data_IF_608643470822
#
_entry.id   IF_608643470822
#
_cell.length_a   1.000
_cell.length_b   1.000
_cell.length_c   1.000
_cell.angle_alpha   90.00
_cell.angle_beta   90.00
_cell.angle_gamma   90.00
#
_symmetry.space_group_name_H-M   'P 1'
#
loop_
_entity.id
_entity.type
_entity.pdbx_description
1 polymer ?
#
# COMPACT_ATOMS: atom_id res chain seq x y z
N UNK A 1 25.22 -3.26 20.18
CA UNK A 1 24.22 -2.89 20.80
C UNK A 1 22.99 -3.16 20.55
N UNK A 2 22.54 -4.31 21.26
CA UNK A 2 21.40 -5.05 21.14
C UNK A 2 19.81 -4.90 20.41
N UNK A 3 19.69 -5.42 19.00
CA UNK A 3 18.61 -5.16 18.67
C UNK A 3 17.36 -5.20 18.97
N UNK A 4 17.18 -5.01 20.03
CA UNK A 4 16.13 -5.71 20.67
C UNK A 4 14.70 -4.39 20.14
N UNK A 5 13.63 -4.64 19.97
CA UNK A 5 12.34 -4.23 20.29
C UNK A 5 12.25 -3.23 21.07
N UNK A 6 11.99 -2.11 21.21
CA UNK A 6 11.95 -1.32 22.84
C UNK A 6 10.62 -1.83 23.02
N UNK A 7 10.49 -1.92 24.59
CA UNK A 7 9.00 -1.83 25.42
C UNK A 7 8.25 -1.23 25.07
N UNK A 8 8.46 -0.24 24.74
CA UNK A 8 7.00 0.78 24.25
C UNK A 8 6.51 0.49 22.72
N UNK A 9 7.22 -0.12 21.92
CA UNK A 9 7.01 -0.57 20.40
C UNK A 9 6.31 -2.02 21.01
N UNK A 10 6.74 -3.07 21.85
CA UNK A 10 6.27 -4.24 22.26
C UNK A 10 4.93 -3.79 23.02
N UNK A 11 4.94 -3.30 23.98
CA UNK A 11 3.31 -2.72 24.79
C UNK A 11 2.42 -1.96 23.68
N UNK A 12 3.11 -0.90 22.34
CA UNK A 12 2.15 -0.84 21.34
C UNK A 12 1.42 -1.92 20.68
N UNK A 13 2.71 -2.79 20.18
CA UNK A 13 1.73 -4.12 19.58
C UNK A 13 0.86 -4.81 20.38
N UNK A 14 0.85 -5.43 21.57
CA UNK A 14 0.38 -5.73 22.83
C UNK A 14 -0.94 -5.14 22.83
N UNK A 15 -1.20 -3.92 23.33
CA UNK A 15 -2.32 -3.16 23.39
C UNK A 15 -3.33 -2.68 21.97
N UNK A 16 -2.65 -3.13 21.00
CA UNK A 16 -3.17 -3.41 19.69
C UNK A 16 -3.58 -4.73 19.84
N UNK A 17 -3.10 -5.76 20.19
CA UNK A 17 -3.73 -6.94 20.03
C UNK A 17 -4.70 -7.39 21.45
N UNK A 18 -4.55 -6.85 22.72
CA UNK A 18 -5.43 -7.10 23.63
C UNK A 18 -6.65 -5.71 23.37
N UNK A 19 -6.77 -4.92 22.21
CA UNK A 19 -8.11 -4.69 22.20
C UNK A 19 -8.71 -5.87 21.19
N UNK A 20 -8.39 -6.90 20.85
CA UNK A 20 -8.62 -8.05 19.75
C UNK A 20 -8.63 -9.28 20.54
N UNK A 21 -9.50 -9.60 21.77
CA UNK A 21 -9.35 -10.59 22.57
C UNK A 21 -9.20 -12.09 21.68
N UNK A 22 -9.02 -12.77 22.51
CA UNK A 22 -8.70 -14.00 21.79
C UNK A 22 -10.15 -14.48 22.00
N UNK A 23 -10.52 -15.06 20.98
CA UNK A 23 -11.84 -15.92 20.74
C UNK A 23 -11.49 -17.73 21.09
N UNK A 24 -11.90 -18.10 22.31
CA UNK A 24 -12.04 -19.37 22.76
C UNK A 24 -12.28 -20.40 21.56
N UNK A 25 -11.53 -21.62 21.22
CA UNK A 25 -12.02 -22.04 20.15
C UNK A 25 -13.30 -23.46 20.52
N UNK A 26 -14.10 -23.71 20.42
CA UNK A 26 -15.11 -25.35 20.63
C UNK A 26 -14.17 -26.49 20.59
N UNK A 27 -14.69 -27.16 22.09
CA UNK A 27 -14.10 -28.29 21.81
C UNK A 27 -14.44 -29.26 20.46
N UNK A 28 -13.21 -29.75 19.31
CA UNK A 28 -13.62 -30.39 18.19
C UNK A 28 -13.71 -30.03 17.12
N UNK A 29 -13.25 -28.55 16.76
CA UNK A 29 -12.75 -28.02 16.18
C UNK A 29 -10.92 -28.00 15.62
N UNK A 30 -10.85 -28.50 14.55
CA UNK A 30 -9.37 -28.57 13.59
C UNK A 30 -9.45 -28.59 12.41
N UNK A 31 -8.63 -27.81 11.99
CA UNK A 31 -8.38 -27.42 10.06
C UNK A 31 -7.29 -28.56 9.96
N UNK A 32 -7.53 -29.78 10.46
CA UNK A 32 -6.55 -31.08 9.91
C UNK A 32 -6.98 -32.16 10.11
N UNK A 33 -7.26 -32.80 9.09
CA UNK A 33 -7.64 -34.30 9.06
C UNK A 33 -6.54 -35.66 9.86
N UNK A 34 -6.99 -35.66 11.09
CA UNK A 34 -6.36 -36.18 11.71
C UNK A 34 -5.93 -35.67 13.30
N UNK A 35 -6.48 -34.62 13.85
CA UNK A 35 -6.16 -34.13 15.08
C UNK A 35 -7.84 -32.88 16.08
N UNK A 36 -7.55 -33.30 17.32
CA UNK A 36 -9.02 -32.75 17.57
C UNK A 36 -8.45 -31.82 18.79
N UNK A 37 -8.87 -30.90 18.94
CA UNK A 37 -8.39 -30.13 19.90
C UNK A 37 -9.58 -30.39 21.42
N UNK A 38 -8.62 -30.74 22.18
CA UNK A 38 -9.53 -31.08 23.99
C UNK A 38 -8.20 -30.23 24.71
N UNK A 39 -9.48 -29.89 25.86
CA UNK A 39 -8.91 -28.95 27.03
C UNK A 39 -7.84 -28.19 26.20
N UNK A 40 -7.80 -27.14 25.55
CA UNK A 40 -6.77 -26.02 25.16
C UNK A 40 -5.57 -26.69 24.38
N UNK A 41 -5.45 -28.61 24.33
CA UNK A 41 -3.94 -28.90 23.49
C UNK A 41 -4.73 -29.82 22.70
N UNK A 42 -3.89 -29.69 21.52
CA UNK A 42 -4.16 -30.90 20.05
C UNK A 42 -3.66 -32.11 20.52
N UNK A 43 -4.80 -32.59 20.20
CA UNK A 43 -4.44 -34.69 20.27
C UNK A 43 -4.79 -35.43 19.08
N UNK A 44 -4.42 -36.22 18.74
CA UNK A 44 -4.40 -37.28 17.92
C UNK A 44 -5.93 -37.79 17.91
N UNK A 45 -6.30 -37.82 16.55
CA UNK A 45 -8.34 -38.73 16.93
C UNK A 45 -7.95 -40.14 16.39
N UNK A 46 -8.44 -40.66 17.20
CA UNK A 46 -8.44 -41.99 17.09
C UNK A 46 -9.90 -42.66 15.96
N UNK A 47 -9.35 -43.47 15.03
CA UNK A 47 -10.47 -43.31 14.31
C UNK A 47 -11.85 -44.20 14.38
N UNK A 48 -11.95 -44.91 15.59
CA UNK A 48 -12.75 -45.87 16.23
C UNK A 48 -14.28 -45.07 16.76
N UNK A 49 -13.85 -43.53 17.23
CA UNK A 49 -15.22 -43.22 17.37
C UNK A 49 -16.03 -42.16 17.44
N UNK A 50 -16.04 -42.02 15.68
CA UNK A 50 -16.68 -41.54 15.07
C UNK A 50 -18.49 -41.27 14.87
N UNK A 51 -19.40 -41.01 15.34
CA UNK A 51 -20.66 -41.09 15.55
C UNK A 51 -21.51 -40.23 14.83
N UNK A 52 -20.79 -39.48 14.34
CA UNK A 52 -21.40 -38.03 13.34
C UNK A 52 -21.50 -38.19 12.10
N UNK A 53 -21.23 -39.51 11.51
CA UNK A 53 -20.95 -39.25 9.81
C UNK A 53 -22.24 -39.66 9.22
N UNK A 54 -23.56 -39.13 9.86
CA UNK A 54 -24.77 -38.90 9.31
C UNK A 54 -25.40 -37.72 9.35
N UNK A 55 -25.26 -36.71 9.06
CA UNK A 55 -25.77 -35.43 9.27
C UNK A 55 -25.50 -34.16 8.33
N UNK A 56 -26.41 -34.37 7.28
CA UNK A 56 -26.45 -33.15 6.47
C UNK A 56 -26.18 -31.46 6.62
N UNK A 57 -25.38 -31.04 5.90
CA UNK A 57 -25.91 -29.56 5.34
C UNK A 57 -25.84 -28.96 4.24
N UNK A 58 -26.97 -29.00 3.39
CA UNK A 58 -27.26 -28.90 2.22
C UNK A 58 -27.60 -27.24 2.64
N UNK A 59 -26.69 -26.19 2.32
CA UNK A 59 -27.21 -24.81 2.21
C UNK A 59 -27.48 -24.47 0.86
N UNK A 60 -29.18 -24.09 1.57
CA UNK A 60 -29.91 -23.24 0.52
C UNK A 60 -29.50 -22.10 0.31
N UNK A 61 -29.41 -21.42 -0.93
CA UNK A 61 -29.38 -20.32 -1.28
C UNK A 61 -30.20 -18.99 -0.11
N UNK A 62 -29.15 -17.91 -0.51
CA UNK A 62 -29.41 -17.02 0.85
C UNK A 62 -30.82 -16.56 0.99
N UNK A 63 -31.85 -16.62 1.91
CA UNK A 63 -33.33 -16.31 2.00
C UNK A 63 -33.36 -14.64 2.44
N UNK A 64 -33.92 -13.89 1.58
CA UNK A 64 -33.70 -12.29 1.39
C UNK A 64 -34.29 -12.35 2.80
N UNK A 65 -34.08 -11.32 3.64
CA UNK A 65 -35.06 -10.78 4.94
C UNK A 65 -36.68 -10.96 4.83
N UNK A 66 -37.63 -11.08 5.06
CA UNK A 66 -38.47 -10.49 4.76
C UNK A 66 -39.31 -9.09 4.83
N UNK A 67 -38.55 -8.49 5.56
CA UNK A 67 -38.45 -6.58 5.29
C UNK A 67 -38.11 -6.54 3.69
N UNK A 68 -37.16 -7.07 2.92
CA UNK A 68 -36.57 -6.56 1.65
C UNK A 68 -37.64 -7.25 0.36
N UNK A 69 -37.93 -8.73 1.45
CA UNK A 69 -39.24 -8.87 0.34
C UNK A 69 -40.54 -7.93 -0.02
N UNK A 70 -41.22 -7.66 1.14
CA UNK A 70 -42.13 -6.84 1.53
C UNK A 70 -41.94 -5.48 0.92
N UNK A 71 -41.10 -4.62 0.94
CA UNK A 71 -40.62 -3.73 0.59
C UNK A 71 -40.41 -3.57 -0.80
N UNK A 72 -39.77 -4.64 -1.54
CA UNK A 72 -40.03 -4.91 -3.22
C UNK A 72 -41.53 -5.22 -3.68
N UNK A 73 -42.22 -5.53 -2.67
CA UNK A 73 -43.94 -5.57 -3.55
C UNK A 73 -44.38 -4.52 -3.51
N UNK A 74 -43.98 -3.57 -2.28
CA UNK A 74 -44.64 -2.09 -2.19
C UNK A 74 -44.19 -1.40 -3.23
N UNK A 75 -42.97 -1.93 -4.00
CA UNK A 75 -42.39 -1.06 -4.97
C UNK A 75 -42.78 -1.14 -6.28
N UNK A 76 -43.55 -2.54 -6.72
CA UNK A 76 -44.43 -2.88 -7.76
C UNK A 76 -45.65 -2.44 -7.65
N UNK A 77 -46.13 -2.20 -6.81
CA UNK A 77 -47.28 -0.99 -6.48
C UNK A 77 -47.03 0.55 -6.85
N UNK A 78 -45.74 1.02 -6.35
CA UNK A 78 -45.48 2.57 -6.72
C UNK A 78 -45.06 2.93 -7.96
N UNK A 79 -45.04 1.33 -8.76
CA UNK A 79 -44.49 1.77 -10.20
C UNK A 79 -45.40 1.56 -11.00
N UNK A 80 -46.62 1.09 -10.39
CA UNK A 80 -48.20 1.20 -11.08
C UNK A 80 -48.46 1.96 -11.05
N UNK A 81 -48.88 3.01 -9.82
CA UNK A 81 -49.34 4.23 -9.91
C UNK A 81 -48.48 5.08 -10.18
N UNK A 82 -47.04 4.92 -10.86
CA UNK A 82 -46.25 5.97 -12.03
C UNK A 82 -45.35 6.89 -10.77
N UNK A 83 -45.12 6.78 -9.64
CA UNK A 83 -44.33 6.96 -8.86
C UNK A 83 -42.68 7.60 -8.97
N UNK A 84 -42.44 8.46 -9.16
CA UNK A 84 -40.63 8.29 -9.40
C UNK A 84 -40.08 7.74 -7.89
N UNK A 85 -38.44 7.06 -8.29
CA UNK A 85 -37.81 6.74 -7.01
C UNK A 85 -37.71 7.80 -6.15
N UNK A 86 -38.17 9.17 -6.13
CA UNK A 86 -37.68 10.05 -5.19
C UNK A 86 -38.92 9.42 -4.45
N UNK A 87 -39.83 9.79 -4.85
CA UNK A 87 -41.35 9.41 -3.94
C UNK A 87 -41.09 8.23 -3.15
N UNK A 88 -41.03 7.02 -3.79
CA UNK A 88 -40.81 5.97 -3.51
C UNK A 88 -39.69 5.50 -1.86
N UNK A 89 -38.95 6.41 -2.10
CA UNK A 89 -37.98 6.95 -0.93
C UNK A 89 -38.49 7.49 0.13
N UNK A 90 -39.08 8.92 0.11
CA UNK A 90 -39.79 9.12 0.82
C UNK A 90 -41.11 8.18 1.49
N UNK A 91 -41.68 7.48 0.81
CA UNK A 91 -42.65 6.74 1.14
C UNK A 91 -41.91 5.64 2.45
N UNK A 92 -41.17 4.97 1.51
CA UNK A 92 -40.60 3.54 2.69
C UNK A 92 -39.52 4.17 3.37
N UNK A 93 -39.15 5.18 3.63
CA UNK A 93 -38.61 6.04 4.97
C UNK A 93 -36.60 5.37 4.76
N UNK A 94 -36.21 5.44 3.25
CA UNK A 94 -34.75 4.60 2.89
C UNK A 94 -34.18 5.56 1.92
N UNK A 95 -33.19 5.89 1.76
CA UNK A 95 -31.81 5.93 0.68
C UNK A 95 -32.57 5.76 -0.82
N UNK A 96 -32.62 6.77 -1.75
CA UNK A 96 -33.24 6.73 -3.20
C UNK A 96 -32.26 5.76 -3.86
N UNK A 97 -30.96 5.32 -3.34
CA UNK A 97 -30.11 4.27 -3.83
C UNK A 97 -30.89 3.36 -3.73
N UNK A 98 -31.26 3.10 -2.21
CA UNK A 98 -31.67 1.54 -2.36
C UNK A 98 -33.18 1.04 -2.96
N UNK A 99 -33.75 2.21 -3.31
CA UNK A 99 -34.82 2.17 -4.19
C UNK A 99 -34.62 1.33 -5.72
N UNK A 100 -33.66 2.45 -5.96
CA UNK A 100 -32.99 1.62 -7.34
C UNK A 100 -32.45 0.32 -7.67
N UNK A 101 -31.60 0.28 -6.38
CA UNK A 101 -31.27 -1.45 -6.33
C UNK A 101 -32.29 -2.46 -6.18
N UNK A 102 -33.61 -2.29 -5.23
CA UNK A 102 -34.66 -3.00 -5.56
C UNK A 102 -35.21 -3.02 -6.56
N UNK A 103 -35.60 -1.88 -7.38
CA UNK A 103 -35.70 -2.16 -8.82
C UNK A 103 -35.29 -2.77 -9.79
N UNK A 104 -34.01 -2.68 -9.73
CA UNK A 104 -32.85 -3.40 -10.47
C UNK A 104 -33.38 -5.29 -10.26
N UNK A 105 -33.80 -5.37 -8.76
CA UNK A 105 -33.66 -6.48 -8.31
C UNK A 105 -34.58 -7.24 -8.88
N UNK A 106 -36.29 -6.36 -9.05
CA UNK A 106 -37.24 -7.29 -9.17
C UNK A 106 -37.66 -6.91 -10.88
N UNK A 107 -36.73 -6.46 -11.40
CA UNK A 107 -36.52 -6.31 -13.17
C UNK A 107 -37.31 -5.05 -13.62
N UNK A 108 -37.67 -3.93 -12.93
CA UNK A 108 -37.89 -2.70 -13.81
C UNK A 108 -37.09 -1.34 -13.06
N UNK A 109 -36.47 -1.63 -13.60
CA UNK A 109 -35.42 -0.38 -13.31
C UNK A 109 -36.55 0.85 -13.58
N UNK A 110 -36.27 2.47 -12.85
CA UNK A 110 -36.70 3.36 -13.47
C UNK A 110 -35.84 3.34 -14.29
N UNK A 111 -37.11 4.25 -15.36
CA UNK A 111 -35.68 5.06 -16.84
C UNK A 111 -34.81 6.13 -16.85
N UNK A 112 -34.08 5.96 -17.50
CA UNK A 112 -32.89 6.41 -17.29
C UNK A 112 -33.13 8.36 -17.22
N UNK A 113 -33.35 8.21 -15.82
CA UNK A 113 -33.16 9.92 -15.41
C UNK A 113 -31.55 9.83 -14.57
N UNK A 114 -30.56 9.32 -14.76
CA UNK A 114 -29.75 8.89 -14.32
C UNK A 114 -28.68 10.14 -14.48
N UNK A 115 -28.64 11.20 -15.18
CA UNK A 115 -27.51 11.81 -15.44
C UNK A 115 -27.55 13.12 -14.64
N UNK A 116 -28.15 13.48 -14.21
CA UNK A 116 -28.24 14.71 -13.03
C UNK A 116 -28.42 14.61 -11.99
N UNK A 117 -27.97 13.86 -10.89
CA UNK A 117 -27.63 14.01 -9.41
C UNK A 117 -25.99 14.69 -9.38
N UNK A 118 -26.45 15.98 -8.83
CA UNK A 118 -25.08 16.16 -8.20
C UNK A 118 -24.66 15.59 -6.74
N UNK A 119 -23.43 15.25 -6.93
CA UNK A 119 -22.70 14.69 -5.90
C UNK A 119 -22.56 16.16 -4.84
N UNK A 120 -23.78 15.92 -4.01
CA UNK A 120 -23.45 16.62 -2.74
C UNK A 120 -23.98 16.01 -1.50
N UNK A 121 -23.22 16.18 0.08
CA UNK A 121 -23.21 15.78 0.37
C UNK A 121 -24.97 15.82 0.96
N UNK A 122 -24.99 15.65 2.32
CA UNK A 122 -26.25 15.03 3.00
C UNK A 122 -26.20 16.29 3.45
N UNK A 123 -27.38 17.47 2.63
CA UNK A 123 -28.16 18.76 3.32
C UNK A 123 -28.92 18.76 3.70
N UNK A 124 -29.40 18.89 4.97
CA UNK A 124 -30.40 18.98 5.94
C UNK A 124 -31.29 20.34 4.94
N UNK A 125 -32.77 19.81 5.42
CA UNK A 125 -33.43 20.95 4.49
C UNK A 125 -33.50 22.28 4.83
N UNK A 126 -33.23 23.02 4.39
CA UNK A 126 -33.03 25.04 4.42
C UNK A 126 -34.51 25.34 4.79
N UNK A 127 -34.48 26.27 5.88
CA UNK A 127 -35.61 27.26 6.64
C UNK A 127 -35.90 28.03 5.68
N UNK A 128 -36.70 29.35 5.05
CA UNK A 128 -37.18 30.06 4.15
C UNK A 128 -36.50 31.19 4.40
N UNK A 129 -35.95 31.96 3.62
CA UNK A 129 -34.97 33.42 3.70
C UNK A 129 -35.80 34.57 3.62
N UNK A 130 -35.33 35.25 3.79
CA UNK A 130 -36.08 37.27 3.58
C UNK A 130 -35.21 37.89 2.07
N UNK A 131 -36.06 38.65 1.88
CA UNK A 131 -35.02 39.20 0.53
C UNK A 131 -34.00 40.77 0.96
N UNK A 132 -33.32 40.25 -0.36
CA UNK A 132 -32.47 41.73 -0.21
C UNK A 132 -33.05 42.84 -1.36
N UNK A 133 -32.63 44.07 -1.04
CA UNK A 133 -32.94 45.15 -1.97
C UNK A 133 -31.60 45.54 -2.56
N UNK A 134 -32.04 45.51 -4.09
CA UNK A 134 -30.30 45.80 -5.02
C UNK A 134 -30.82 47.95 -4.80
N UNK A 135 -29.40 48.39 -5.10
CA UNK A 135 -28.99 49.49 -5.88
C UNK A 135 -27.44 49.43 -6.37
N UNK A 136 -27.37 50.08 -7.42
CA UNK A 136 -26.01 50.22 -7.94
C UNK A 136 -25.30 51.67 -7.80
N UNK A 137 -23.81 51.72 -7.71
CA UNK A 137 -23.19 53.17 -7.86
C UNK A 137 -22.57 53.41 -8.98
N UNK A 138 -22.03 54.54 -10.03
CA UNK A 138 -21.95 54.65 -10.57
C UNK A 138 -20.19 55.15 -10.88
N UNK A 139 -19.23 54.82 -11.86
CA UNK A 139 -18.03 54.84 -12.02
C UNK A 139 -18.12 56.54 -12.53
N UNK A 140 -16.90 57.27 -12.15
CA UNK A 140 -16.61 59.02 -12.69
C UNK A 140 -14.88 58.66 -13.21
N UNK A 141 -14.43 59.07 -13.81
CA UNK A 141 -13.30 59.00 -14.82
C UNK A 141 -12.84 60.91 -14.99
N UNK A 142 -11.28 60.88 -14.59
CA UNK A 142 -11.30 62.58 -14.96
C UNK A 142 -9.68 62.17 -15.40
N UNK A 143 -9.04 63.08 -16.45
CA UNK A 143 -8.07 62.79 -17.02
C UNK A 143 -6.78 63.73 -16.44
N UNK A 144 -5.69 63.38 -16.53
CA UNK A 144 -4.41 64.08 -16.44
C UNK A 144 -3.54 64.89 -17.84
N UNK A 145 -2.74 65.52 -17.79
CA UNK A 145 -1.93 66.16 -19.02
C UNK A 145 -0.86 65.76 -19.14
N UNK A 146 -0.51 65.56 -20.09
CA UNK A 146 0.97 64.99 -20.68
C UNK A 146 2.24 66.18 -21.32
N UNK A 147 3.10 66.72 -20.38
CA UNK A 147 4.08 67.15 -21.18
C UNK A 147 5.37 67.00 -19.75
N UNK A 148 6.26 66.02 -19.84
CA UNK A 148 7.87 66.19 -18.87
C UNK A 148 8.71 65.14 -19.69
N UNK A 149 8.83 65.43 -21.53
CA UNK A 149 9.64 64.29 -21.74
C UNK A 149 11.23 64.56 -21.91
N UNK A 150 11.36 66.28 -22.03
CA UNK A 150 12.76 66.64 -22.44
C UNK A 150 13.69 66.69 -21.55
N UNK A 151 13.38 67.01 -20.19
CA UNK A 151 14.41 66.72 -18.90
C UNK A 151 15.08 65.58 -18.85
N UNK A 152 14.33 64.33 -18.66
CA UNK A 152 14.64 63.28 -18.31
C UNK A 152 15.52 62.35 -18.93
N UNK A 153 15.91 62.70 -20.41
CA UNK A 153 17.19 62.27 -21.15
C UNK A 153 17.96 62.62 -20.94
N UNK A 154 18.28 64.06 -20.36
CA UNK A 154 19.62 64.58 -20.20
C UNK A 154 20.05 64.12 -18.76
N UNK A 155 19.19 63.90 -17.84
CA UNK A 155 19.54 62.88 -17.07
C UNK A 155 20.47 61.42 -16.94
N UNK A 156 19.55 61.31 -17.77
CA UNK A 156 20.45 59.49 -17.90
C UNK A 156 21.56 59.33 -19.12
N UNK A 157 21.91 60.53 -19.87
CA UNK A 157 22.65 60.61 -20.34
C UNK A 157 23.99 61.07 -19.54
N UNK A 158 24.55 61.70 -18.45
CA UNK A 158 25.30 62.20 -17.51
C UNK A 158 25.48 61.00 -16.62
N UNK A 159 24.16 60.41 -16.11
CA UNK A 159 24.17 59.40 -15.38
C UNK A 159 24.52 58.06 -16.20
N UNK A 160 24.78 57.53 -17.47
CA UNK A 160 25.67 56.76 -18.28
C UNK A 160 26.93 56.88 -18.53
N UNK A 161 27.47 57.91 -18.87
CA UNK A 161 28.76 58.46 -18.56
C UNK A 161 29.31 58.22 -17.36
N UNK A 162 28.87 58.46 -16.45
CA UNK A 162 29.54 58.37 -14.87
C UNK A 162 29.21 56.88 -14.53
N UNK A 163 28.47 55.73 -14.98
CA UNK A 163 28.23 54.37 -14.55
C UNK A 163 29.54 54.13 -15.44
N UNK A 164 29.89 54.47 -16.66
CA UNK A 164 30.72 54.21 -17.08
C UNK A 164 32.56 54.04 -16.96
N UNK A 165 32.13 55.65 -15.97
CA UNK A 165 33.44 55.51 -15.50
C UNK A 165 33.68 54.54 -13.86
N UNK A 166 32.51 54.37 -13.30
CA UNK A 166 32.78 53.35 -11.92
C UNK A 166 32.82 52.55 -12.11
N UNK A 167 32.11 51.86 -13.33
CA UNK A 167 32.54 50.43 -13.88
C UNK A 167 34.28 50.10 -13.97
N UNK A 168 34.66 51.22 -14.77
CA UNK A 168 36.54 50.79 -14.88
C UNK A 168 37.16 50.96 -13.64
N UNK A 169 36.14 51.77 -12.67
CA UNK A 169 37.19 52.29 -11.11
C UNK A 169 36.86 50.72 -10.64
N UNK A 170 36.18 49.76 -10.59
CA UNK A 170 35.85 48.33 -10.27
C UNK A 170 34.79 48.48 -9.34
N UNK A 171 34.15 50.09 -9.04
CA UNK A 171 33.12 49.91 -7.99
C UNK A 171 31.29 48.66 -8.67
N UNK A 172 31.45 48.06 -7.61
CA UNK A 172 29.99 47.10 -7.72
C UNK A 172 28.83 47.96 -8.11
N UNK A 173 27.94 47.11 -8.31
CA UNK A 173 26.16 47.90 -9.12
C UNK A 173 25.76 48.19 -7.80
N UNK A 174 25.40 47.78 -6.71
CA UNK A 174 24.87 48.06 -5.37
C UNK A 174 25.61 49.26 -4.99
N UNK A 175 26.51 49.35 -5.01
CA UNK A 175 27.38 51.20 -4.66
C UNK A 175 26.65 52.05 -5.45
N UNK A 176 27.22 51.86 -6.70
CA UNK A 176 26.56 52.74 -8.20
C UNK A 176 25.08 52.98 -8.29
N UNK A 177 24.27 51.84 -7.62
CA UNK A 177 22.78 52.19 -7.56
C UNK A 177 22.52 53.40 -5.86
N UNK A 178 23.56 53.01 -4.97
CA UNK A 178 22.83 54.00 -4.05
C UNK A 178 23.54 55.44 -4.48
N UNK A 179 24.94 55.22 -5.15
CA UNK A 179 25.39 56.52 -5.25
C UNK A 179 24.43 57.63 -6.03
N UNK A 180 23.49 57.25 -6.78
CA UNK A 180 22.73 57.67 -7.38
C UNK A 180 21.67 58.05 -7.34
N UNK A 181 21.15 57.60 -6.05
CA UNK A 181 19.52 57.36 -5.56
C UNK A 181 19.02 56.49 -6.45
N UNK A 182 19.09 55.60 -7.09
CA UNK A 182 18.70 54.50 -8.11
C UNK A 182 18.22 53.10 -7.77
N UNK A 183 17.58 51.90 -8.16
CA UNK A 183 17.28 50.71 -8.47
C UNK A 183 18.78 50.31 -9.00
N UNK A 184 18.83 48.64 -8.66
CA UNK A 184 20.20 48.07 -9.23
C UNK A 184 20.00 48.10 -10.95
N UNK A 185 18.72 47.89 -11.19
CA UNK A 185 17.96 47.54 -12.08
C UNK A 185 18.23 48.58 -13.19
N UNK A 186 17.60 49.27 -12.54
CA UNK A 186 18.41 50.48 -13.67
C UNK A 186 19.63 51.12 -13.70
N UNK A 187 20.97 51.20 -13.28
CA UNK A 187 22.11 50.31 -13.38
C UNK A 187 22.80 49.88 -14.45
N UNK A 188 21.63 48.47 -14.06
CA UNK A 188 22.22 47.39 -15.20
C UNK A 188 21.52 47.46 -16.33
N UNK A 189 20.36 48.53 -16.46
CA UNK A 189 19.68 48.88 -17.94
C UNK A 189 20.57 50.18 -18.59
N UNK A 190 21.85 51.03 -17.76
CA UNK A 190 22.60 51.98 -18.34
C UNK A 190 23.85 50.88 -18.77
N UNK A 191 24.42 49.80 -17.78
CA UNK A 191 25.39 49.26 -18.31
C UNK A 191 25.22 48.48 -19.71
N UNK A 192 23.99 47.70 -19.86
CA UNK A 192 23.83 46.95 -20.70
C UNK A 192 23.27 48.18 -22.38
N UNK A 193 23.21 49.24 -22.22
CA UNK A 193 23.23 50.75 -23.09
C UNK A 193 24.83 50.85 -23.38
N UNK A 194 25.65 50.73 -22.41
CA UNK A 194 26.41 51.09 -23.10
C UNK A 194 27.79 49.77 -22.94
N UNK A 195 27.19 48.87 -23.61
CA UNK A 195 27.34 47.23 -24.23
C UNK A 195 28.45 47.01 -22.89
N UNK A 196 28.78 46.92 -21.72
CA UNK A 196 29.21 46.53 -20.44
C UNK A 196 28.87 45.63 -20.62
N UNK A 197 29.17 44.19 -20.36
CA UNK A 197 29.00 42.58 -19.89
C UNK A 197 29.15 42.62 -18.83
N UNK A 198 27.83 42.34 -17.92
CA UNK A 198 28.22 41.87 -16.46
C UNK A 198 28.37 40.31 -16.30
N UNK A 199 29.59 40.36 -15.68
CA UNK A 199 30.68 38.85 -15.04
C UNK A 199 28.86 37.85 -15.34
N UNK A 200 28.72 37.19 -16.19
CA UNK A 200 28.08 36.42 -15.67
C UNK A 200 27.86 35.81 -14.64
N UNK A 201 26.79 35.70 -13.67
CA UNK A 201 25.93 35.04 -12.41
C UNK A 201 26.15 33.66 -12.91
N UNK A 202 26.61 32.90 -12.82
CA UNK A 202 26.17 31.31 -13.35
C UNK A 202 25.03 30.92 -12.97
N UNK A 203 23.76 30.44 -13.88
CA UNK A 203 22.69 29.98 -13.82
C UNK A 203 22.46 29.19 -12.44
N UNK A 204 22.47 29.76 -11.57
CA UNK A 204 22.31 28.69 -10.21
C UNK A 204 20.28 28.32 -10.76
N UNK A 205 21.03 27.03 -11.22
CA UNK A 205 19.37 26.48 -11.62
C UNK A 205 18.66 25.82 -10.31
N UNK A 206 17.84 27.06 -10.34
CA UNK A 206 16.66 27.30 -9.38
C UNK A 206 15.80 25.83 -9.16
N UNK A 207 15.68 25.70 -10.29
CA UNK A 207 14.74 24.48 -11.52
C UNK A 207 15.93 23.07 -10.33
N UNK A 208 16.58 22.56 -11.14
CA UNK A 208 17.69 21.76 -10.04
C UNK A 208 17.25 21.69 -8.55
N UNK A 209 17.65 22.62 -7.96
CA UNK A 209 17.14 22.73 -6.90
C UNK A 209 15.99 22.82 -6.35
N UNK A 210 14.72 23.38 -6.88
CA UNK A 210 13.45 22.92 -6.77
C UNK A 210 13.13 21.56 -6.66
N UNK A 211 13.82 20.76 -7.80
CA UNK A 211 13.55 19.45 -7.96
C UNK A 211 14.08 19.01 -7.08
N UNK A 212 15.07 19.01 -6.30
CA UNK A 212 16.18 18.13 -5.55
C UNK A 212 15.26 18.25 -4.28
N UNK A 213 14.87 19.52 -4.30
CA UNK A 213 14.13 19.95 -2.64
C UNK A 213 12.65 19.28 -2.72
N UNK A 214 12.17 19.15 -4.00
CA UNK A 214 10.72 18.77 -3.77
C UNK A 214 11.32 16.92 -3.78
N UNK A 215 12.28 16.25 -4.69
CA UNK A 215 12.61 14.81 -4.08
C UNK A 215 12.88 14.75 -2.93
N UNK A 216 14.04 15.67 -2.16
CA UNK A 216 13.98 15.26 -0.86
C UNK A 216 12.98 15.58 -0.15
N UNK A 217 11.59 15.99 -0.48
CA UNK A 217 10.63 16.57 0.34
C UNK A 217 9.69 15.35 0.10
N UNK A 218 9.63 14.35 -1.49
CA UNK A 218 8.84 13.32 -1.69
C UNK A 218 9.46 12.15 -0.75
N UNK A 219 11.10 12.45 -0.72
CA UNK A 219 11.29 11.08 0.21
C UNK A 219 11.18 11.20 1.74
N UNK A 220 10.40 12.45 2.21
CA UNK A 220 10.21 12.83 3.80
C UNK A 220 8.89 12.57 3.87
N UNK A 221 7.73 12.02 3.10
CA UNK A 221 6.51 11.98 3.72
C UNK A 221 6.19 10.37 3.54
N UNK A 222 5.82 9.86 4.86
CA UNK A 222 5.39 8.36 4.95
C UNK A 222 4.17 8.22 4.94
N UNK A 223 3.67 7.71 4.05
CA UNK A 223 2.64 7.60 3.14
C UNK A 223 1.97 6.48 2.60
N UNK A 224 0.95 6.44 2.43
CA UNK A 224 0.42 5.04 1.56
C UNK A 224 0.49 5.08 0.59
N UNK A 225 1.45 4.67 -1.02
CA UNK A 225 2.05 5.21 -1.55
C UNK A 225 1.12 3.55 -2.50
N UNK A 226 0.59 2.90 -2.26
CA UNK A 226 -0.04 1.88 -2.86
C UNK A 226 -0.83 2.36 -4.18
N UNK A 227 -0.55 1.83 -5.46
CA UNK A 227 -0.93 2.01 -6.63
C UNK A 227 -2.70 1.52 -6.79
N UNK A 228 -3.06 0.68 -5.90
CA UNK A 228 -4.04 -0.12 -6.15
C UNK A 228 -4.99 -0.32 -4.23
N UNK A 229 -5.31 0.48 -3.55
CA UNK A 229 -6.22 0.30 -2.20
C UNK A 229 -7.12 -0.56 -2.42
N UNK A 230 -7.77 -1.34 -2.86
CA UNK A 230 -8.79 -2.24 -3.29
C UNK A 230 -8.24 -3.55 -3.81
N UNK A 231 -8.02 -4.70 -3.65
CA UNK A 231 -8.40 -6.13 -4.26
C UNK A 231 -9.26 -6.80 -3.27
N UNK A 232 -9.94 -7.62 -4.22
CA UNK A 232 -10.91 -8.30 -3.29
C UNK A 232 -10.23 -9.68 -2.84
N UNK A 233 -10.09 -9.86 -1.93
CA UNK A 233 -9.67 -11.46 -1.39
C UNK A 233 -10.73 -12.42 -2.00
N UNK A 234 -10.17 -13.34 -2.98
CA UNK A 234 -11.10 -14.18 -3.17
C UNK A 234 -10.82 -15.65 -2.13
N UNK A 235 -12.58 -16.05 -1.72
CA UNK A 235 -12.13 -17.11 -0.87
C UNK A 235 -12.89 -18.76 -1.82
N UNK A 236 -12.54 -19.95 -1.57
CA UNK A 236 -12.97 -20.62 -2.02
C UNK A 236 -12.40 -21.40 -2.57
N UNK A 237 -12.74 -22.63 -2.52
CA UNK A 237 -11.91 -23.59 -3.78
C UNK A 237 -10.78 -23.25 -4.65
N UNK A 238 -8.98 -23.60 -4.51
CA UNK A 238 -8.32 -22.93 -5.26
C UNK A 238 -9.19 -23.56 -6.53
N UNK A 239 -9.09 -22.47 -7.59
CA UNK A 239 -9.58 -22.38 -9.14
C UNK A 239 -8.81 -23.38 -10.29
N UNK A 240 -7.34 -23.26 -10.25
CA UNK A 240 -6.96 -23.96 -10.29
C UNK A 240 -5.58 -25.07 -9.21
N UNK A 241 -5.95 -26.61 -10.02
CA UNK A 241 -5.28 -27.08 -8.77
C UNK A 241 -3.66 -27.57 -9.69
N UNK A 242 -2.44 -27.58 -8.99
CA UNK A 242 -1.39 -28.31 -10.35
C UNK A 242 -1.49 -29.21 -9.84
N UNK A 243 -0.44 -30.49 -11.23
CA UNK A 243 -0.52 -31.93 -10.92
C UNK A 243 0.59 -31.68 -9.18
N UNK A 244 0.27 -33.27 -9.31
CA UNK A 244 1.12 -33.54 -7.40
C UNK A 244 2.96 -33.48 -8.36
N UNK A 245 2.90 -34.00 -9.66
CA UNK A 245 4.20 -34.31 -10.38
C UNK A 245 4.53 -33.14 -10.86
N UNK A 246 3.68 -31.77 -10.99
CA UNK A 246 4.68 -30.59 -11.38
C UNK A 246 5.63 -30.13 -10.60
N UNK A 247 6.67 -30.17 -11.54
CA UNK A 247 8.00 -29.24 -11.16
C UNK A 247 8.12 -27.99 -10.99
N UNK A 248 6.90 -27.32 -11.71
CA UNK A 248 7.52 -25.99 -11.98
C UNK A 248 6.29 -25.42 -12.29
N UNK A 249 6.23 -23.64 -12.01
CA UNK A 249 4.81 -23.31 -12.35
C UNK A 249 4.13 -23.57 -13.62
N UNK A 250 2.63 -23.71 -13.13
CA UNK A 250 1.81 -23.80 -14.42
C UNK A 250 1.46 -22.72 -15.27
N UNK A 251 2.35 -21.65 -14.92
CA UNK A 251 2.14 -20.51 -16.27
C UNK A 251 3.92 -20.42 -16.46
N UNK A 252 4.56 -21.26 -17.33
CA UNK A 252 5.49 -20.79 -17.97
C UNK A 252 6.19 -19.91 -18.44
N UNK A 253 5.13 -19.26 -19.48
CA UNK A 253 5.77 -18.09 -20.32
C UNK A 253 5.28 -17.16 -19.19
N UNK A 254 5.55 -16.85 -17.64
CA UNK A 254 5.89 -15.26 -16.89
C UNK A 254 6.85 -16.05 -15.99
N UNK A 255 7.69 -17.58 -16.60
CA UNK A 255 8.87 -17.34 -15.78
C UNK A 255 9.81 -16.28 -16.99
N UNK A 256 10.65 -15.72 -16.13
CA UNK A 256 11.64 -14.61 -16.79
C UNK A 256 13.35 -14.55 -16.33
N UNK A 257 14.17 -14.90 -17.44
CA UNK A 257 15.18 -14.62 -17.14
C UNK A 257 15.80 -13.19 -16.73
N UNK A 258 16.55 -13.47 -15.78
CA UNK A 258 17.43 -12.09 -15.29
C UNK A 258 17.73 -11.39 -15.98
N UNK A 259 17.24 -9.83 -16.66
CA UNK A 259 18.00 -8.85 -17.37
C UNK A 259 18.23 -7.60 -16.56
N UNK A 260 17.88 -6.59 -17.53
CA UNK A 260 18.12 -5.48 -16.69
C UNK A 260 17.17 -4.73 -16.15
N UNK A 261 15.59 -4.90 -15.99
CA UNK A 261 14.60 -5.00 -15.56
C UNK A 261 14.83 -5.07 -14.14
N UNK A 262 14.97 -4.53 -12.97
CA UNK A 262 14.80 -5.10 -11.42
C UNK A 262 14.13 -6.33 -10.90
N UNK A 263 14.75 -7.00 -10.35
CA UNK A 263 13.98 -8.11 -9.42
C UNK A 263 13.53 -8.00 -8.33
N UNK A 264 13.82 -6.69 -6.96
CA UNK A 264 12.92 -6.52 -6.39
C UNK A 264 12.26 -4.91 -6.83
N UNK A 265 10.90 -5.69 -6.54
CA UNK A 265 9.55 -4.97 -6.95
C UNK A 265 9.39 -3.76 -5.63
N UNK A 266 9.00 -2.43 -5.81
CA UNK A 266 8.41 -1.77 -5.28
C UNK A 266 6.74 -2.14 -4.71
N UNK A 267 6.90 -2.16 -3.49
CA UNK A 267 5.68 -2.91 -3.07
C UNK A 267 3.68 -2.02 -2.78
N UNK A 268 4.51 -1.10 -3.69
CA UNK A 268 3.17 0.23 -4.32
C UNK A 268 2.38 -0.66 -5.23
N UNK A 269 3.28 -1.39 -5.73
CA UNK A 269 2.37 -2.34 -7.05
C UNK A 269 1.61 -3.60 -6.34
N UNK A 270 1.41 -3.50 -5.22
CA UNK A 270 0.63 -4.69 -4.47
C UNK A 270 -0.28 -4.31 -3.59
N UNK A 271 -1.57 -4.09 -3.33
CA UNK A 271 -2.23 -3.86 -2.29
C UNK A 271 -2.08 -4.22 -1.27
N UNK A 272 -1.58 -5.75 -1.12
CA UNK A 272 -1.44 -6.73 -0.15
C UNK A 272 -0.07 -6.24 0.58
N UNK A 273 0.73 -5.49 -0.01
CA UNK A 273 1.91 -5.18 0.86
C UNK A 273 2.40 -3.49 1.24
N UNK A 274 2.18 -3.07 0.26
CA UNK A 274 1.98 -1.64 0.40
C UNK A 274 3.38 -1.01 0.04
N UNK A 275 3.73 0.26 -0.41
CA UNK A 275 5.46 0.76 -0.43
C UNK A 275 6.02 1.22 0.77
N UNK A 276 5.16 1.24 2.09
CA UNK A 276 6.00 2.04 2.54
C UNK A 276 5.44 1.54 4.33
N UNK A 277 6.26 1.54 4.75
CA UNK A 277 5.85 1.01 6.45
C UNK A 277 5.82 2.42 7.56
N UNK A 278 4.47 2.26 7.63
CA UNK A 278 3.63 3.24 8.07
C UNK A 278 3.61 3.36 9.84
N UNK A 279 3.87 2.61 10.09
CA UNK A 279 3.33 2.33 11.66
C UNK A 279 5.29 1.22 12.32
N UNK A 280 5.20 1.77 13.52
CA UNK A 280 6.14 0.45 14.60
C UNK A 280 7.68 1.51 14.33
N UNK A 281 8.65 0.32 14.73
CA UNK A 281 9.86 0.90 14.89
C UNK A 281 10.63 1.02 13.66
N UNK A 282 9.94 0.41 12.60
CA UNK A 282 10.07 0.37 10.71
C UNK A 282 9.62 1.34 10.50
N UNK A 283 8.96 2.41 11.13
CA UNK A 283 8.52 3.25 10.01
C UNK A 283 9.09 4.42 9.12
N UNK A 284 8.59 4.65 7.85
CA UNK A 284 9.36 5.16 7.00
C UNK A 284 10.56 4.18 6.31
N UNK A 285 10.21 2.77 6.28
CA UNK A 285 11.06 2.10 5.45
C UNK A 285 10.27 1.99 4.37
N UNK A 286 11.16 2.00 3.31
CA UNK A 286 10.70 1.22 1.67
C UNK A 286 10.22 -0.35 1.88
N UNK A 287 9.43 -0.62 1.01
CA UNK A 287 8.88 -2.15 1.20
C UNK A 287 8.79 -2.40 -1.15
N UNK A 288 9.97 -3.61 -0.45
CA UNK A 288 10.66 -4.40 -1.76
C UNK A 288 9.65 -5.68 -1.88
N UNK A 289 9.81 -6.90 -2.93
CA UNK A 289 8.73 -7.90 -2.59
C UNK A 289 9.94 -8.52 -3.91
N UNK A 290 10.13 -9.90 -3.53
CA UNK A 290 10.66 -10.89 -4.70
C UNK A 290 9.63 -11.66 -4.93
N UNK A 291 9.57 -12.31 -6.05
CA UNK A 291 8.83 -12.99 -6.65
C UNK A 291 9.74 -14.22 -7.57
N UNK A 292 9.73 -15.51 -7.12
CA UNK A 292 10.47 -16.34 -7.96
C UNK A 292 9.46 -17.36 -8.51
N UNK A 293 10.10 -18.12 -9.40
CA UNK A 293 9.14 -19.51 -9.34
C UNK A 293 9.14 -20.21 -8.41
N UNK A 294 7.80 -20.19 -7.75
CA UNK A 294 7.20 -21.77 -7.29
C UNK A 294 7.31 -22.77 -7.99
N UNK A 295 7.65 -24.36 -7.02
CA UNK A 295 7.80 -25.54 -7.04
C UNK A 295 9.32 -25.76 -7.73
N UNK A 296 9.49 -25.14 -8.80
CA UNK A 296 11.24 -24.86 -8.90
C UNK A 296 12.08 -24.85 -7.66
N UNK A 297 11.72 -23.45 -7.03
CA UNK A 297 12.57 -23.38 -5.77
C UNK A 297 12.08 -23.59 -4.51
N UNK A 298 10.38 -24.75 -4.52
CA UNK A 298 9.58 -24.71 -3.18
C UNK A 298 10.45 -26.48 -3.00
N UNK A 299 10.06 -26.89 -1.56
CA UNK A 299 10.33 -28.08 -1.34
C UNK A 299 9.03 -28.44 -1.55
N UNK A 300 9.17 -30.17 -2.51
CA UNK A 300 7.77 -30.84 -2.77
C UNK A 300 7.15 -31.43 -1.59
N UNK A 301 7.77 -31.27 -0.11
CA UNK A 301 6.97 -31.23 1.02
C UNK A 301 5.92 -30.64 1.47
N UNK A 302 5.95 -29.33 0.67
CA UNK A 302 4.91 -27.97 0.65
C UNK A 302 3.63 -28.62 0.65
N UNK A 303 2.74 -28.62 1.70
CA UNK A 303 1.45 -28.61 2.19
C UNK A 303 0.31 -27.87 1.07
N UNK A 304 0.78 -26.71 0.61
CA UNK A 304 -0.14 -26.24 -0.42
C UNK A 304 0.58 -26.70 -1.64
N UNK A 305 1.36 -27.30 -2.69
CA UNK A 305 2.19 -27.71 -3.70
C UNK A 305 1.00 -27.87 -4.86
N UNK A 306 0.11 -28.37 -5.08
CA UNK A 306 -1.12 -28.84 -5.64
C UNK A 306 -1.57 -27.76 -5.65
N UNK A 307 -2.61 -26.92 -4.70
CA UNK A 307 -3.41 -26.16 -4.13
C UNK A 307 -2.24 -24.75 -4.05
N UNK A 308 -1.21 -24.03 -4.60
CA UNK A 308 -0.56 -23.17 -4.55
C UNK A 308 -1.16 -21.84 -4.45
N UNK A 309 -0.79 -20.76 -4.30
CA UNK A 309 -1.42 -19.69 -4.05
C UNK A 309 -0.94 -18.77 -5.27
N UNK A 310 0.19 -19.19 -6.34
CA UNK A 310 0.62 -18.46 -6.96
C UNK A 310 -0.29 -19.34 -8.37
N UNK A 311 -1.38 -20.32 -8.61
CA UNK A 311 -2.19 -20.75 -9.54
C UNK A 311 -3.20 -19.95 -9.86
N UNK A 312 -3.46 -19.19 -8.79
CA UNK A 312 -4.10 -17.64 -9.27
C UNK A 312 -3.71 -16.61 -9.36
N UNK A 313 -2.47 -16.78 -10.09
CA UNK A 313 -1.26 -15.15 -10.16
C UNK A 313 -1.21 -15.86 -11.75
N UNK A 314 -1.96 -15.73 -12.30
CA UNK A 314 -1.63 -16.14 -14.37
C UNK A 314 -0.98 -14.95 -14.83
N UNK A 315 -1.03 -13.70 -13.93
CA UNK A 315 -0.21 -12.63 -14.66
C UNK A 315 1.23 -12.02 -13.52
N UNK A 316 1.58 -12.96 -12.39
CA UNK A 316 2.57 -12.66 -11.67
C UNK A 316 3.80 -12.72 -13.08
N UNK A 317 4.95 -12.05 -12.39
CA UNK A 317 5.98 -11.97 -13.00
C UNK A 317 7.08 -13.24 -12.23
N UNK A 318 7.64 -14.31 -12.38
CA UNK A 318 8.37 -15.05 -11.64
C UNK A 318 10.03 -14.77 -12.23
N UNK A 319 10.76 -14.25 -11.60
CA UNK A 319 12.49 -14.45 -11.85
C UNK A 319 12.72 -16.13 -11.99
N UNK A 320 13.47 -16.24 -12.34
CA UNK A 320 14.00 -17.51 -12.89
C UNK A 320 14.90 -17.44 -11.60
N UNK A 321 15.16 -18.63 -10.94
CA UNK A 321 16.37 -18.14 -9.81
C UNK A 321 17.74 -18.65 -10.36
N UNK A 322 19.10 -18.52 -9.82
CA UNK A 322 20.69 -18.82 -9.98
C UNK A 322 21.62 -17.99 -9.72
N UNK A 323 22.67 -18.12 -10.36
CA UNK A 323 23.63 -17.13 -9.71
C UNK A 323 23.31 -15.56 -10.23
N UNK A 324 22.68 -15.25 -11.71
CA UNK A 324 22.19 -13.98 -11.85
C UNK A 324 21.21 -13.34 -11.26
N UNK A 325 20.00 -13.81 -10.68
CA UNK A 325 19.46 -13.49 -9.44
C UNK A 325 19.93 -13.05 -8.39
N UNK A 326 21.12 -14.11 -8.11
CA UNK A 326 21.80 -13.57 -6.26
C UNK A 326 22.59 -11.98 -6.93
N UNK A 327 23.11 -11.96 -7.87
CA UNK A 327 24.47 -11.13 -8.52
C UNK A 327 23.23 -9.89 -8.54
N UNK A 328 22.12 -9.74 -9.54
CA UNK A 328 20.94 -8.98 -9.48
C UNK A 328 20.63 -7.79 -8.07
N UNK A 329 20.02 -9.01 -7.13
CA UNK A 329 19.40 -8.65 -5.89
C UNK A 329 20.76 -7.86 -5.30
N UNK A 330 21.46 -8.77 -4.99
CA UNK A 330 23.36 -8.08 -4.82
C UNK A 330 23.18 -6.14 -5.22
N UNK A 331 23.34 -6.18 -6.42
CA UNK A 331 23.11 -5.03 -7.06
C UNK A 331 22.31 -3.95 -6.14
N UNK A 332 21.09 -4.60 -6.30
CA UNK A 332 20.03 -3.68 -6.32
C UNK A 332 19.68 -3.12 -4.75
N UNK A 333 20.36 -4.26 -3.70
CA UNK A 333 20.35 -3.55 -2.39
C UNK A 333 21.23 -2.99 -2.29
N UNK A 334 22.44 -2.88 -2.52
CA UNK A 334 23.65 -2.09 -2.68
C UNK A 334 23.23 -0.37 -3.25
N UNK A 335 22.18 -0.59 -3.96
CA UNK A 335 21.46 0.89 -4.76
C UNK A 335 20.41 1.35 -3.56
N UNK A 336 20.09 0.29 -3.25
CA UNK A 336 18.24 0.54 -2.48
C UNK A 336 18.86 1.36 -1.22
N UNK A 337 20.10 0.35 -0.55
CA UNK A 337 20.67 1.16 0.78
C UNK A 337 21.66 2.37 0.80
N UNK A 338 22.09 2.48 -0.72
CA UNK A 338 22.52 3.87 -0.78
C UNK A 338 21.46 5.04 -0.91
N UNK A 339 20.48 4.62 -1.11
CA UNK A 339 19.58 5.43 -1.34
C UNK A 339 18.39 6.51 -0.33
N UNK A 340 17.96 4.76 0.36
CA UNK A 340 17.57 4.20 1.68
C UNK A 340 17.75 4.23 2.86
N UNK A 341 17.79 4.65 4.23
CA UNK A 341 18.61 4.38 5.42
C UNK A 341 18.32 2.69 5.96
N UNK A 342 16.77 2.77 5.47
CA UNK A 342 16.03 1.43 5.98
C UNK A 342 14.76 0.88 4.93
N UNK A 343 15.44 -0.06 4.53
CA UNK A 343 14.60 -1.18 3.68
C UNK A 343 13.42 -2.64 4.06
N UNK A 344 12.89 -2.99 3.62
CA UNK A 344 12.16 -3.84 4.19
C UNK A 344 11.58 -4.88 2.93
N UNK A 345 12.13 -5.77 2.58
CA UNK A 345 12.19 -6.86 1.31
C UNK A 345 11.60 -8.10 2.24
N UNK A 346 10.27 -8.34 1.72
CA UNK A 346 9.44 -9.58 1.60
C UNK A 346 10.00 -10.64 0.73
N UNK A 347 10.54 -11.93 1.29
CA UNK A 347 10.81 -12.96 0.67
C UNK A 347 9.55 -14.01 1.06
N UNK A 348 9.09 -14.97 0.04
CA UNK A 348 8.90 -15.13 -1.71
C UNK A 348 7.67 -14.60 -1.68
N UNK A 349 6.90 -13.30 -2.32
CA UNK A 349 5.65 -13.22 -2.56
C UNK A 349 5.39 -15.01 -3.00
N UNK A 350 6.19 -15.56 -4.03
CA UNK A 350 5.92 -16.81 -4.93
C UNK A 350 7.26 -17.50 -5.19
N UNK A 351 7.16 -18.84 -4.85
CA UNK A 351 8.47 -19.48 -4.56
C UNK A 351 9.14 -19.58 -2.89
N UNK A 352 10.11 -20.00 -3.45
CA UNK A 352 11.18 -20.02 -1.64
C UNK A 352 12.50 -20.30 -1.45
N UNK A 353 13.26 -20.56 -0.43
CA UNK A 353 14.27 -20.77 -0.65
C UNK A 353 15.17 -21.97 -1.39
N UNK A 354 15.55 -22.11 -2.62
CA UNK A 354 15.88 -23.15 -3.55
C UNK A 354 17.25 -24.01 -2.91
N UNK A 355 18.24 -23.43 -2.30
CA UNK A 355 19.30 -23.75 -2.00
C UNK A 355 19.91 -23.44 -0.43
N UNK A 356 20.78 -23.76 -0.41
CA UNK A 356 21.66 -23.88 1.09
C UNK A 356 22.62 -22.15 0.74
N UNK A 357 23.44 -22.23 -0.75
CA UNK A 357 23.68 -21.26 -0.87
C UNK A 357 22.62 -19.73 -0.79
N UNK A 358 22.20 -19.99 -1.38
CA UNK A 358 21.21 -18.80 -1.38
C UNK A 358 20.16 -18.07 0.06
N UNK A 359 20.13 -19.06 0.96
CA UNK A 359 19.79 -19.51 2.18
C UNK A 359 20.86 -18.34 2.47
N UNK A 360 22.28 -18.56 2.84
CA UNK A 360 22.95 -18.05 3.33
C UNK A 360 23.56 -16.90 2.59
N UNK A 361 23.28 -16.59 1.14
CA UNK A 361 23.30 -15.42 0.64
C UNK A 361 22.59 -14.55 1.60
N UNK A 362 21.28 -14.23 1.77
CA UNK A 362 20.41 -13.59 2.60
C UNK A 362 21.30 -13.14 4.06
N UNK A 363 21.77 -14.57 4.18
CA UNK A 363 22.62 -13.78 5.78
C UNK A 363 23.37 -13.35 5.28
N UNK A 364 24.41 -13.52 4.54
CA UNK A 364 25.30 -12.49 4.04
C UNK A 364 24.89 -10.88 4.01
N UNK A 365 23.62 -10.62 2.99
CA UNK A 365 23.31 -9.23 2.45
C UNK A 365 23.22 -8.73 3.96
N UNK A 366 22.27 -9.43 5.39
CA UNK A 366 21.85 -8.89 6.17
C UNK A 366 23.61 -8.83 6.99
N UNK A 367 23.91 -9.24 6.89
CA UNK A 367 25.63 -8.86 7.81
C UNK A 367 26.34 -7.39 6.83
N UNK A 368 26.47 -7.63 5.66
CA UNK A 368 26.77 -6.33 4.77
C UNK A 368 25.87 -4.77 5.09
N UNK A 369 24.37 -5.15 5.04
CA UNK A 369 23.80 -4.02 5.39
C UNK A 369 22.85 -3.22 6.40
N UNK A 370 23.24 -2.70 7.70
CA UNK A 370 22.68 -3.05 8.72
C UNK A 370 20.99 -2.18 8.82
N UNK A 371 21.13 -1.45 7.22
CA UNK A 371 19.54 -1.54 7.23
C UNK A 371 18.71 -1.77 6.25
N UNK A 372 18.87 -3.16 6.19
CA UNK A 372 18.20 -4.20 5.60
C UNK A 372 17.28 -5.16 6.81
N UNK A 373 16.14 -5.17 5.87
CA UNK A 373 14.90 -6.08 7.03
C UNK A 373 13.88 -6.78 6.19
N UNK A 374 14.09 -8.09 6.39
CA UNK A 374 13.46 -8.99 5.08
C UNK A 374 12.37 -9.71 6.31
N UNK A 375 11.23 -10.12 5.74
CA UNK A 375 10.43 -11.19 6.47
C UNK A 375 10.20 -12.03 5.56
N UNK A 376 8.91 -12.66 5.51
CA UNK A 376 8.64 -13.68 5.13
C UNK A 376 7.99 -14.87 5.28
N UNK A 377 8.07 -16.11 4.30
CA UNK A 377 7.38 -17.96 5.01
C UNK A 377 8.38 -18.99 3.90
N UNK A 378 8.50 -19.59 4.45
CA UNK A 378 8.74 -20.90 3.82
C UNK A 378 8.24 -22.22 4.40
N UNK A 379 8.30 -23.19 3.14
CA UNK A 379 7.48 -24.25 2.93
C UNK A 379 8.73 -25.31 4.46
N UNK A 380 10.36 -24.75 4.27
CA UNK A 380 11.49 -25.78 4.75
C UNK A 380 11.11 -25.90 6.16
N UNK A 381 11.12 -27.19 6.63
CA UNK A 381 11.27 -27.84 7.70
C UNK A 381 12.43 -27.42 8.85
N UNK A 382 12.22 -27.03 9.72
CA UNK A 382 13.35 -26.52 11.03
C UNK A 382 14.99 -27.07 10.54
N UNK A 383 14.36 -28.50 10.23
CA UNK A 383 15.78 -29.61 10.52
C UNK A 383 15.85 -29.76 9.10
N UNK A 384 15.65 -29.39 7.98
CA UNK A 384 16.42 -29.18 6.62
C UNK A 384 17.60 -28.38 6.91
N UNK A 385 18.34 -28.72 5.86
CA UNK A 385 19.90 -28.03 5.53
C UNK A 385 19.48 -26.42 5.13
N UNK A 386 18.32 -26.25 5.22
CA UNK A 386 17.95 -24.87 4.35
C UNK A 386 17.04 -23.78 5.80
N UNK A 387 16.35 -24.86 6.17
CA UNK A 387 15.41 -24.48 7.68
C UNK A 387 16.19 -24.09 8.69
N UNK A 388 17.35 -24.68 8.82
CA UNK A 388 18.67 -24.53 10.15
C UNK A 388 19.86 -23.24 9.05
N UNK A 389 20.01 -23.08 8.40
CA UNK A 389 20.52 -21.94 7.90
C UNK A 389 19.34 -20.11 8.28
N UNK A 390 17.85 -20.55 7.73
CA UNK A 390 17.21 -19.14 8.33
C UNK A 390 16.75 -19.28 9.75
N UNK A 391 16.92 -20.61 10.29
CA UNK A 391 16.84 -20.67 12.05
C UNK A 391 18.24 -19.69 12.77
N UNK A 392 19.38 -19.79 12.21
CA UNK A 392 20.53 -19.37 12.53
C UNK A 392 20.49 -17.63 12.36
N UNK A 393 20.07 -17.68 10.94
CA UNK A 393 20.19 -16.28 10.48
C UNK A 393 18.89 -15.18 10.91
N UNK A 394 17.84 -15.97 12.01
CA UNK A 394 17.12 -15.33 12.68
C UNK A 394 17.31 -15.00 13.91
N UNK A 395 18.50 -16.15 14.52
CA UNK A 395 18.94 -16.11 15.88
C UNK A 395 19.72 -15.23 15.90
N UNK A 396 20.83 -14.66 14.98
CA UNK A 396 21.49 -13.61 14.52
C UNK A 396 21.06 -11.95 14.38
N UNK A 397 20.08 -12.18 13.99
CA UNK A 397 19.15 -11.19 13.08
C UNK A 397 17.40 -11.40 13.68
N UNK A 398 17.48 -11.13 15.05
CA UNK A 398 16.19 -11.55 15.47
C UNK A 398 14.87 -10.17 15.53
N UNK A 399 15.04 -9.08 14.62
CA UNK A 399 14.54 -7.65 14.12
C UNK A 399 14.39 -7.57 13.36
N UNK A 400 15.70 -7.85 12.07
CA UNK A 400 15.76 -7.81 10.92
C UNK A 400 15.50 -8.72 9.77
N UNK A 401 15.43 -10.46 10.60
CA UNK A 401 14.84 -11.46 9.83
C UNK A 401 14.13 -12.55 10.29
N UNK A 402 12.71 -11.82 9.78
CA UNK A 402 11.33 -12.32 9.63
C UNK A 402 11.06 -13.39 9.05
N UNK A 403 11.69 -14.49 8.34
CA UNK A 403 11.13 -15.54 7.92
C UNK A 403 10.81 -16.47 8.98
N UNK A 404 9.27 -16.77 8.51
CA UNK A 404 8.45 -17.78 9.43
C UNK A 404 8.18 -19.24 8.56
N UNK A 405 7.88 -20.24 9.56
CA UNK A 405 8.11 -21.72 8.83
C UNK A 405 6.60 -21.86 8.74
N UNK A 406 6.25 -22.63 7.44
CA UNK A 406 4.63 -22.63 7.14
C UNK A 406 4.37 -24.31 7.54
N UNK A 407 2.97 -24.69 7.78
CA UNK A 407 2.40 -25.20 8.65
C UNK A 407 2.90 -25.62 10.04
N UNK A 408 2.82 -24.77 10.62
CA UNK A 408 3.82 -24.83 12.11
C UNK A 408 3.07 -23.54 13.49
N UNK A 409 2.68 -23.92 13.94
CA UNK A 409 2.11 -23.54 15.06
C UNK A 409 3.24 -22.73 16.48
N UNK A 410 3.08 -21.94 16.92
CA UNK A 410 3.88 -21.47 18.03
C UNK A 410 4.65 -20.19 17.35
N UNK A 411 5.69 -20.05 17.78
CA UNK A 411 6.60 -19.16 17.38
C UNK A 411 7.15 -19.19 16.46
N UNK A 412 7.44 -17.74 15.20
CA UNK A 412 7.63 -17.73 13.81
C UNK A 412 6.78 -18.93 13.30
N UNK A 413 6.06 -19.51 13.52
CA UNK A 413 4.92 -20.23 12.65
C UNK A 413 4.15 -19.53 11.62
N UNK A 414 3.83 -19.97 10.90
CA UNK A 414 2.11 -19.96 9.90
C UNK A 414 1.99 -21.07 9.87
N UNK A 415 0.35 -20.75 9.55
CA UNK A 415 -0.38 -22.25 8.55
C UNK A 415 -1.63 -21.28 8.27
N UNK A 416 -2.31 -22.51 7.46
CA UNK A 416 -3.41 -21.78 6.68
C UNK A 416 -4.80 -22.64 7.62
N UNK A 417 -6.01 -21.57 7.13
CA UNK A 417 -7.28 -21.83 7.37
C UNK A 417 -8.66 -22.43 6.66
N UNK A 418 -8.77 -23.50 6.52
CA UNK A 418 -9.60 -24.19 5.73
C UNK A 418 -11.34 -23.43 5.09
N UNK A 419 -11.53 -22.95 6.25
CA UNK A 419 -12.62 -21.93 6.21
C UNK A 419 -12.72 -19.94 6.76
N UNK A 420 -13.35 -20.06 6.35
CA UNK A 420 -13.27 -18.06 6.54
C UNK A 420 -13.63 -17.89 7.62
N UNK A 421 -12.96 -16.79 8.66
CA UNK A 421 -13.14 -16.67 10.18
C UNK A 421 -12.75 -14.88 9.93
N UNK A 422 -13.78 -14.55 11.09
CA UNK A 422 -13.69 -12.82 11.36
C UNK A 422 -12.90 -12.87 12.90
N UNK A 423 -12.21 -14.04 13.33
CA UNK A 423 -11.73 -13.89 14.68
C UNK A 423 -10.44 -13.22 14.14
N UNK A 424 -9.86 -12.65 15.03
CA UNK A 424 -8.83 -11.61 14.99
C UNK A 424 -7.78 -12.35 15.48
N UNK A 425 -7.82 -13.78 16.27
CA UNK A 425 -6.91 -14.50 16.31
C UNK A 425 -7.09 -16.44 16.31
N UNK A 426 -6.53 -17.20 16.70
CA UNK A 426 -7.13 -18.69 17.01
C UNK A 426 -5.99 -19.22 17.56
N UNK A 427 -6.09 -19.34 18.89
CA UNK A 427 -4.97 -20.16 19.97
C UNK A 427 -4.26 -18.26 20.01
N UNK A 428 -2.78 -19.07 20.23
CA UNK A 428 -1.60 -17.83 20.17
C UNK A 428 -1.76 -17.23 18.97
N UNK A 429 -2.44 -17.76 17.49
CA UNK A 429 -1.84 -17.39 16.31
C UNK A 429 -2.64 -15.73 16.31
N UNK A 430 -2.30 -14.59 15.48
CA UNK A 430 -3.07 -13.90 14.97
C UNK A 430 -3.62 -14.26 13.22
N UNK A 431 -5.04 -13.63 13.44
CA UNK A 431 -5.26 -13.74 11.80
C UNK A 431 -4.70 -12.73 10.72
N UNK A 432 -4.30 -13.19 9.77
CA UNK A 432 -3.98 -11.41 8.93
C UNK A 432 -4.61 -10.65 9.07
N UNK A 433 -4.52 -9.95 9.22
CA UNK A 433 -5.48 -8.43 9.65
C UNK A 433 -6.04 -8.03 8.00
N UNK A 434 -4.84 -7.86 7.09
CA UNK A 434 -4.64 -7.94 5.85
C UNK A 434 -5.87 -8.74 4.82
N UNK A 435 -6.03 -9.81 5.42
CA UNK A 435 -7.21 -10.68 4.87
C UNK A 435 -8.48 -10.35 5.16
N UNK A 436 -8.92 -10.56 6.24
CA UNK A 436 -9.78 -10.29 7.46
C UNK A 436 -10.53 -8.39 6.90
N UNK A 437 -9.48 -7.56 6.91
CA UNK A 437 -10.33 -6.52 6.23
C UNK A 437 -10.71 -6.98 4.77
N UNK A 438 -10.04 -7.67 4.10
CA UNK A 438 -10.44 -7.71 2.38
C UNK A 438 -11.57 -8.71 2.47
N UNK A 439 -11.82 -9.90 3.51
CA UNK A 439 -12.89 -10.31 3.04
C UNK A 439 -14.60 -8.95 3.49
N UNK A 440 -13.67 -7.74 4.48
CA UNK A 440 -15.24 -7.07 4.96
C UNK A 440 -15.44 -5.20 3.97
N UNK A 441 -14.65 -5.82 2.78
CA UNK A 441 -14.66 -4.76 1.76
C UNK A 441 -14.17 -2.99 2.81
N UNK A 442 -13.63 -3.28 4.08
CA UNK A 442 -13.06 -2.51 5.21
C UNK A 442 -12.80 -0.55 4.39
N UNK A 443 -12.99 0.21 4.58
CA UNK A 443 -12.44 1.36 3.81
C UNK A 443 -10.92 1.67 4.37
N UNK A 444 -10.92 0.93 6.00
CA UNK A 444 -9.25 1.35 6.50
C UNK A 444 -7.89 0.63 5.55
N UNK A 445 -8.62 -0.27 4.62
CA UNK A 445 -7.82 -1.00 3.74
C UNK A 445 -6.05 -1.49 4.41
N UNK A 446 -6.49 -2.77 5.33
CA UNK A 446 -4.96 -2.81 5.88
C UNK A 446 -3.68 -3.22 5.04
N UNK A 447 -2.63 -3.60 4.87
CA UNK A 447 -1.84 -3.64 4.07
C UNK A 447 -0.76 -4.66 5.12
N UNK A 448 0.61 -4.92 4.32
CA UNK A 448 1.74 -5.37 5.45
C UNK A 448 2.17 -4.09 5.96
N UNK A 449 2.57 -3.05 5.21
CA UNK A 449 2.74 -1.79 5.70
C UNK A 449 2.70 -1.05 6.84
N UNK A 450 0.94 -1.15 6.85
CA UNK A 450 0.25 -0.72 7.77
C UNK A 450 -0.50 -1.44 9.00
N UNK A 451 0.26 -2.79 9.16
CA UNK A 451 -0.35 -4.07 9.90
C UNK A 451 0.77 -4.63 11.10
N UNK A 452 2.25 -4.54 10.18
CA UNK A 452 3.47 -5.02 10.85
C UNK A 452 3.22 -6.31 11.22
N UNK A 453 1.93 -7.13 11.34
CA UNK A 453 2.42 -8.54 12.34
C UNK A 453 3.63 -9.63 11.75
N UNK A 454 3.54 -9.20 10.11
CA UNK A 454 4.55 -10.19 9.81
C UNK A 454 6.34 -10.28 10.04
N UNK A 455 6.55 -8.75 10.37
CA UNK A 455 7.53 -8.23 10.77
C UNK A 455 7.95 -7.95 12.09
N UNK A 456 7.01 -7.87 13.07
CA UNK A 456 7.13 -6.92 13.98
C UNK A 456 6.62 -7.57 15.44
N UNK A 457 6.20 -9.13 15.14
CA UNK A 457 5.97 -9.92 16.22
C UNK A 457 6.52 -11.80 15.70
N UNK A 458 6.64 -12.11 17.00
CA UNK A 458 7.03 -13.45 17.07
C UNK A 458 5.29 -14.90 16.67
N UNK A 459 4.70 -13.89 17.43
CA UNK A 459 3.42 -14.85 17.59
C UNK A 459 3.04 -15.56 16.29
N UNK A 460 2.71 -16.60 15.79
CA UNK A 460 2.30 -17.53 14.85
C UNK A 460 0.86 -16.75 14.03
N UNK A 461 1.06 -16.66 12.58
CA UNK A 461 0.23 -15.99 11.88
C UNK A 461 -0.53 -17.30 11.03
N UNK A 462 -1.99 -16.96 11.17
CA UNK A 462 -3.20 -17.77 10.12
C UNK A 462 -3.40 -17.06 9.22
N UNK A 463 -3.80 -17.72 7.93
CA UNK A 463 -4.50 -17.61 6.81
C UNK A 463 -5.22 -17.89 6.55
N UNK A 464 -6.35 -17.49 5.93
CA UNK A 464 -7.53 -18.32 4.82
C UNK A 464 -7.16 -18.36 4.00
N UNK A 465 -7.53 -19.50 3.43
CA UNK A 465 -6.90 -20.16 2.19
C UNK A 465 -8.19 -19.56 0.79
N UNK A 466 -7.46 -19.54 -0.25
CA UNK A 466 -7.63 -18.60 -1.41
C UNK A 466 -7.83 -19.42 -2.61
#
# INVERSE_FOLDING_TARGET
MSDKISDEALAAIDAFLAKNKPTKLPTGMTSHSGYVYVDGKLVLKDQKDNPNAKGHWQRKAGSISPSVAERRQRLRDYMTKGMSALECAQSENVPVRTIYNDAKAIGRPFGDVIKEIPKTKTQALPAPSKPIPTEPAEVATSPMPKVRKSRASKRVAIRREEVAKLVAEGMDRKSMAKRFNVTPATISADMTKLGIKTREQGTFDKSALKRDKANANTIAKVADRRRFKAAPVPFGTPSKLAPDTAKRTIFPDRVLPVGDEDVLKDGSNNSKIGGDVLLGWLQGARIYTLTIEERATCPTSCSLWSACYGNSMQFARRWEHGQPLMDKIEAELDTLLGLYERILVRLHVLGDFWSVEYATFWRQMLARHRGLHVFGFTAHKPGSSIGTVIRETRAAHPTRYMIRHSDMTGPMGSFTLDFPTEMKTIGDAVVCPEQVDGMKNHPESRHCGNCAVCWSSDRPVAFVVH
#
